data_IF_706083472428
#
_entry.id   IF_706083472428
#
_cell.length_a   1.000
_cell.length_b   1.000
_cell.length_c   1.000
_cell.angle_alpha   90.00
_cell.angle_beta   90.00
_cell.angle_gamma   90.00
#
_symmetry.space_group_name_H-M   'P 1'
#
loop_
_entity.id
_entity.type
_entity.pdbx_description
1 polymer ?
#
# COMPACT_ATOMS: atom_id res chain seq x y z
N UNK A 1 19.78 26.36 -11.39
CA UNK A 1 19.05 25.98 -10.87
C UNK A 1 19.93 25.79 -9.51
N UNK A 2 19.88 26.76 -8.80
CA UNK A 2 20.68 26.66 -7.37
C UNK A 2 19.85 25.99 -6.61
N UNK A 3 19.67 24.24 -6.52
CA UNK A 3 19.43 23.48 -5.21
C UNK A 3 20.27 23.79 -4.01
N UNK A 4 20.00 24.89 -3.58
CA UNK A 4 20.24 24.97 -1.72
C UNK A 4 20.41 23.28 -1.28
N UNK A 5 20.71 22.85 -1.66
CA UNK A 5 21.12 21.23 -0.81
C UNK A 5 21.06 22.39 0.71
N UNK A 6 20.32 21.86 1.69
CA UNK A 6 20.23 21.91 2.51
C UNK A 6 21.02 21.29 3.99
N UNK A 7 21.59 21.82 4.47
CA UNK A 7 22.65 20.97 5.10
C UNK A 7 21.41 20.52 5.94
N UNK A 8 20.95 19.23 5.95
CA UNK A 8 20.25 18.19 6.79
C UNK A 8 21.67 17.40 7.76
N UNK A 9 20.84 17.26 9.33
CA UNK A 9 22.19 16.63 10.13
C UNK A 9 22.23 15.37 9.88
N UNK A 10 23.14 14.42 10.07
CA UNK A 10 23.30 13.09 9.56
C UNK A 10 22.10 12.69 10.54
N UNK A 11 21.41 12.49 11.21
CA UNK A 11 20.76 11.65 12.04
C UNK A 11 19.44 12.25 11.41
N UNK A 12 18.97 13.42 10.67
CA UNK A 12 17.64 13.44 10.26
C UNK A 12 17.86 13.47 8.55
N UNK A 13 18.84 13.16 8.38
CA UNK A 13 18.97 12.27 6.98
C UNK A 13 19.08 10.62 7.20
N UNK A 14 19.22 9.79 8.33
CA UNK A 14 19.44 8.65 8.60
C UNK A 14 17.65 7.98 9.07
N UNK A 15 16.94 8.74 9.76
CA UNK A 15 15.61 9.46 9.83
C UNK A 15 14.95 8.90 8.84
N UNK A 16 15.56 10.56 7.85
CA UNK A 16 14.40 10.16 6.42
C UNK A 16 14.32 8.78 5.71
N UNK A 17 15.66 8.41 5.23
CA UNK A 17 16.48 7.48 4.82
C UNK A 17 15.45 5.75 5.74
N UNK A 18 15.28 5.69 6.79
CA UNK A 18 14.64 4.54 7.61
C UNK A 18 12.96 4.78 6.88
N UNK A 19 12.55 6.20 7.02
CA UNK A 19 11.24 6.39 6.99
C UNK A 19 10.71 5.66 5.51
N UNK A 20 11.78 6.42 4.82
CA UNK A 20 11.61 6.28 3.10
C UNK A 20 11.74 4.07 2.76
N UNK A 21 12.40 3.91 3.94
CA UNK A 21 12.85 2.25 3.24
C UNK A 21 11.67 1.58 4.09
N UNK A 22 11.06 2.05 5.20
CA UNK A 22 9.76 1.71 5.58
C UNK A 22 8.33 1.76 5.05
N UNK A 23 8.28 3.07 4.33
CA UNK A 23 7.38 3.66 3.31
C UNK A 23 7.30 2.22 1.93
N UNK A 24 8.46 2.49 1.45
CA UNK A 24 8.65 1.32 0.16
C UNK A 24 8.80 -0.41 0.50
N UNK A 25 9.11 -0.46 1.67
CA UNK A 25 8.75 -2.20 1.73
C UNK A 25 7.21 -2.04 2.38
N UNK A 26 6.21 -1.29 2.66
CA UNK A 26 4.80 -1.50 2.64
C UNK A 26 4.14 -1.40 1.52
N UNK A 27 4.72 -1.19 0.36
CA UNK A 27 4.27 -0.23 -1.03
C UNK A 27 3.78 -1.55 -1.52
N UNK A 28 2.49 -2.19 -1.26
CA UNK A 28 1.98 -2.72 -3.02
C UNK A 28 2.46 -2.84 -3.78
N UNK A 29 2.21 -3.64 -4.85
CA UNK A 29 2.59 -3.27 -6.36
C UNK A 29 1.55 -4.45 -7.53
N UNK A 30 0.50 -3.49 -8.65
CA UNK A 30 0.14 -4.36 -8.85
C UNK A 30 0.89 -5.48 -10.10
N UNK A 31 0.64 -6.71 -9.86
CA UNK A 31 2.02 -8.36 -10.68
C UNK A 31 1.12 -8.22 -11.66
N UNK A 32 1.01 -6.82 -12.66
CA UNK A 32 0.65 -6.35 -13.83
C UNK A 32 1.34 -5.41 -14.31
N UNK A 33 0.58 -4.06 -14.49
CA UNK A 33 0.95 -2.18 -14.47
C UNK A 33 2.23 -2.30 -13.14
N UNK A 34 2.64 -2.80 -12.20
CA UNK A 34 3.64 -2.30 -11.46
C UNK A 34 3.57 -1.16 -10.56
N UNK A 35 2.17 -0.62 -10.82
CA UNK A 35 1.58 0.69 -10.06
C UNK A 35 1.74 0.37 -8.59
N UNK A 36 1.91 1.16 -7.65
CA UNK A 36 1.86 1.02 -6.20
C UNK A 36 0.71 1.36 -6.27
N UNK A 37 -0.40 0.29 -5.21
CA UNK A 37 -1.70 0.52 -4.97
C UNK A 37 -1.79 1.18 -3.51
N UNK A 38 -2.85 2.20 -3.79
CA UNK A 38 -3.15 3.01 -3.04
C UNK A 38 -3.83 2.54 -1.89
N UNK A 39 -3.74 3.26 -0.15
CA UNK A 39 -4.59 3.05 0.84
C UNK A 39 -5.94 3.74 0.12
N UNK A 40 -7.30 2.70 0.41
CA UNK A 40 -8.75 2.74 0.10
C UNK A 40 -8.53 1.86 -1.29
N UNK A 41 -7.61 1.42 -1.86
CA UNK A 41 -7.91 0.70 -3.39
C UNK A 41 -8.29 -0.46 -3.10
N UNK A 42 -9.14 -1.16 -3.97
CA UNK A 42 -9.14 -2.66 -3.79
C UNK A 42 -7.81 -3.66 -4.65
N UNK A 43 -7.38 -4.78 -3.97
CA UNK A 43 -6.66 -5.47 -4.42
C UNK A 43 -7.38 -7.20 -5.04
N UNK A 44 -6.62 -7.32 -5.78
CA UNK A 44 -7.54 -8.78 -6.11
C UNK A 44 -6.76 -9.70 -6.60
N UNK A 45 -6.82 -10.65 -5.35
CA UNK A 45 -5.46 -11.85 -4.95
C UNK A 45 -5.65 -13.03 -5.98
N UNK A 46 -4.96 -13.56 -6.67
CA UNK A 46 -5.00 -14.77 -6.98
C UNK A 46 -3.65 -15.61 -6.67
N UNK A 47 -3.76 -16.90 -7.32
CA UNK A 47 -3.23 -18.05 -6.90
C UNK A 47 -1.30 -17.38 -7.04
N UNK A 48 -1.09 -17.64 -6.08
CA UNK A 48 0.62 -17.89 -5.86
C UNK A 48 1.04 -16.07 -5.41
N UNK A 49 0.22 -15.35 -4.07
CA UNK A 49 -0.48 -14.21 -3.57
C UNK A 49 0.24 -12.71 -4.74
N UNK A 50 -0.24 -13.08 -5.82
CA UNK A 50 -0.11 -12.18 -7.01
C UNK A 50 -1.17 -11.49 -6.67
N UNK A 51 -1.20 -9.99 -6.30
CA UNK A 51 -1.99 -8.95 -6.41
C UNK A 51 -2.11 -7.92 -7.61
N UNK A 52 -3.34 -8.20 -7.82
CA UNK A 52 -3.50 -7.48 -9.16
C UNK A 52 -4.63 -5.92 -9.10
N UNK A 53 -4.44 -4.57 -9.35
CA UNK A 53 -5.29 -3.66 -8.97
C UNK A 53 -6.61 -3.67 -10.03
N UNK A 54 -7.92 -3.01 -9.06
CA UNK A 54 -9.17 -2.87 -9.73
C UNK A 54 -8.71 -2.74 -11.33
N UNK A 55 -8.42 -1.89 -12.14
CA UNK A 55 -8.03 -1.43 -13.38
C UNK A 55 -7.46 -2.58 -14.06
N UNK A 56 -6.71 -3.51 -13.60
CA UNK A 56 -5.92 -4.37 -14.29
C UNK A 56 -6.96 -5.76 -14.32
N UNK A 57 -7.64 -5.83 -13.15
CA UNK A 57 -8.67 -7.35 -13.19
C UNK A 57 -9.70 -7.39 -14.13
N UNK A 58 -9.94 -6.63 -14.49
CA UNK A 58 -10.90 -6.46 -15.94
C UNK A 58 -10.47 -6.77 -17.05
N UNK A 59 -8.87 -7.01 -17.23
CA UNK A 59 -8.11 -7.95 -18.14
C UNK A 59 -7.51 -9.33 -17.84
N UNK A 60 -8.56 -9.74 -16.23
CA UNK A 60 -7.92 -11.19 -15.41
C UNK A 60 -9.21 -11.55 -16.30
N UNK A 61 -8.49 -13.35 -16.78
CA UNK A 61 -9.76 -13.95 -17.50
C UNK A 61 -10.89 -14.95 -16.16
N UNK A 62 -9.63 -15.13 -14.94
CA UNK A 62 -10.18 -16.12 -13.68
C UNK A 62 -10.36 -14.81 -12.74
N UNK A 63 -11.46 -15.34 -12.43
CA UNK A 63 -12.22 -14.52 -10.74
C UNK A 63 -10.79 -14.53 -10.13
N UNK A 64 -10.47 -13.40 -8.97
CA UNK A 64 -10.00 -13.73 -7.65
C UNK A 64 -10.28 -14.80 -6.76
N UNK A 65 -8.90 -15.01 -5.68
CA UNK A 65 -9.80 -15.84 -4.33
C UNK A 65 -9.96 -15.18 -3.89
N UNK A 66 -9.90 -13.99 -3.39
CA UNK A 66 -9.79 -12.69 -2.56
C UNK A 66 -10.06 -11.50 -2.90
N UNK A 67 -10.77 -10.67 -2.83
CA UNK A 67 -10.67 -9.18 -2.78
C UNK A 67 -10.40 -8.76 -1.29
N UNK A 68 -9.37 -7.48 -1.49
CA UNK A 68 -9.26 -6.71 -0.03
C UNK A 68 -9.31 -5.34 -0.16
N UNK A 69 -9.32 -4.23 0.99
CA UNK A 69 -8.49 -2.97 0.50
C UNK A 69 -7.52 -3.27 1.17
N UNK A 70 -6.54 -2.10 0.43
CA UNK A 70 -5.12 -1.82 0.93
C UNK A 70 -5.81 -0.79 1.91
N UNK A 71 -4.87 -1.29 3.47
CA UNK A 71 -4.60 -0.52 4.19
C UNK A 71 -3.45 0.31 4.57
N UNK A 72 -3.90 1.57 5.64
CA UNK A 72 -2.14 2.01 5.49
C UNK A 72 -1.62 1.50 6.70
N UNK A 73 -0.07 1.89 7.02
CA UNK A 73 0.69 0.97 7.97
C UNK A 73 0.09 1.36 9.74
N UNK A 74 -0.92 2.04 10.00
CA UNK A 74 -1.56 2.47 11.22
C UNK A 74 -2.70 1.69 11.14
N UNK A 75 -3.09 0.58 10.45
CA UNK A 75 -4.09 0.08 10.17
C UNK A 75 -4.76 -0.80 11.56
N UNK A 76 -5.24 -1.05 12.23
CA UNK A 76 -5.39 -2.20 13.49
C UNK A 76 -4.47 -1.64 14.61
N UNK A 77 -3.29 -0.04 14.41
CA UNK A 77 -2.86 -0.47 15.79
C UNK A 77 -3.24 1.48 16.44
N UNK A 78 -4.29 1.73 15.97
CA UNK A 78 -4.80 3.40 16.49
C UNK A 78 -6.01 3.12 16.93
N UNK A 79 -7.07 2.59 16.59
CA UNK A 79 -8.11 2.44 16.36
C UNK A 79 -8.78 0.64 16.18
N UNK A 80 -9.54 0.25 17.39
CA UNK A 80 -9.71 -0.66 17.49
C UNK A 80 -11.36 -0.93 17.57
N UNK A 81 -12.30 -1.45 16.30
CA UNK A 81 -13.60 -1.43 16.11
C UNK A 81 -14.43 -2.26 16.93
N UNK A 82 -14.99 -2.11 17.87
CA UNK A 82 -15.70 -3.30 18.56
C UNK A 82 -17.06 -3.74 18.38
N UNK A 83 -17.55 -3.03 17.76
CA UNK A 83 -18.74 -3.03 17.31
C UNK A 83 -18.68 -3.72 15.91
N UNK A 84 -19.72 -4.96 15.18
CA UNK A 84 -19.66 -5.44 14.41
C UNK A 84 -21.06 -5.50 13.81
N UNK A 85 -21.94 -4.84 14.62
CA UNK A 85 -23.46 -4.78 13.68
C UNK A 85 -23.06 -3.97 12.09
N UNK A 86 -23.92 -4.92 11.42
CA UNK A 86 -24.66 -4.59 10.29
C UNK A 86 -24.98 -3.11 10.41
N UNK A 87 -24.77 -1.83 9.37
CA UNK A 87 -25.34 -0.51 9.49
C UNK A 87 -27.11 -0.67 9.08
N UNK A 88 -27.70 -0.36 9.76
CA UNK A 88 -29.14 -0.80 9.48
C UNK A 88 -29.67 0.42 8.32
#
# INVERSE_FOLDING_TARGET
>A
MDASIREMPDLEMALLRRGLDDLAAAEERCGRCRRTLLVGEYVHVYDGDRIVCDLCRERERKPPVTVRLVHGPAFGHTIRIIDQRAAA
#
